data_IF_950659540893
#
_entry.id   IF_950659540893
#
_cell.length_a   1.000
_cell.length_b   1.000
_cell.length_c   1.000
_cell.angle_alpha   90.00
_cell.angle_beta   90.00
_cell.angle_gamma   90.00
#
_symmetry.space_group_name_H-M   'P 1'
#
loop_
_entity.id
_entity.type
_entity.pdbx_description
1 polymer ?
#
# COMPACT_ATOMS: atom_id res chain seq x y z
N UNK A 1 6.89 -2.75 -18.83
CA UNK A 1 6.44 -1.69 -17.91
C UNK A 1 4.97 -1.84 -17.41
N UNK A 2 5.63 -1.77 -15.90
CA UNK A 2 4.19 -2.13 -14.91
C UNK A 2 3.08 -1.24 -15.17
N UNK A 3 1.95 -1.84 -15.42
CA UNK A 3 0.88 -0.92 -15.16
C UNK A 3 0.43 -0.77 -13.06
N UNK A 4 0.84 0.70 -13.93
CA UNK A 4 1.00 1.00 -12.14
C UNK A 4 -0.95 1.03 -11.77
N UNK A 5 -1.83 1.72 -12.69
CA UNK A 5 -3.40 1.56 -12.30
C UNK A 5 -3.96 0.21 -12.11
N UNK A 6 -3.55 -0.59 -12.33
CA UNK A 6 -3.70 -1.69 -11.99
C UNK A 6 -3.42 -2.37 -10.88
N UNK A 7 -2.25 -2.30 -10.49
CA UNK A 7 -1.36 -2.47 -9.09
C UNK A 7 -2.17 -1.84 -8.02
N UNK A 8 -1.84 -0.24 -8.52
CA UNK A 8 -2.94 0.45 -7.34
C UNK A 8 -3.98 0.17 -7.12
N UNK A 9 -5.25 -0.55 -8.06
CA UNK A 9 -6.16 -1.04 -8.15
C UNK A 9 -6.38 -2.48 -6.95
N UNK A 10 -5.62 -3.07 -7.58
CA UNK A 10 -5.34 -4.35 -6.77
C UNK A 10 -5.27 -4.86 -5.34
N UNK A 11 -4.05 -3.03 -5.14
CA UNK A 11 -3.62 -3.15 -3.78
C UNK A 11 -4.64 -2.55 -2.85
N UNK A 12 -5.53 -1.63 -3.38
CA UNK A 12 -7.13 -0.79 -2.71
C UNK A 12 -8.02 -2.46 -2.05
N UNK A 13 -7.83 -2.56 -3.32
CA UNK A 13 -9.03 -4.09 -3.54
C UNK A 13 -8.68 -4.81 -2.40
N UNK A 14 -7.24 -5.57 -2.04
CA UNK A 14 -6.84 -6.34 -1.40
C UNK A 14 -7.14 -5.96 0.35
N UNK A 15 -6.89 -4.29 0.27
CA UNK A 15 -6.74 -3.59 1.55
C UNK A 15 -8.39 -3.81 2.31
N UNK A 16 -9.19 -3.19 1.22
CA UNK A 16 -10.63 -3.33 1.16
C UNK A 16 -11.12 -4.64 1.79
N UNK A 17 -10.85 -5.72 1.04
CA UNK A 17 -11.22 -7.12 1.15
C UNK A 17 -10.84 -7.38 2.60
N UNK A 18 -9.77 -7.35 3.24
CA UNK A 18 -9.55 -7.44 4.55
C UNK A 18 -10.48 -7.02 5.83
N UNK A 19 -10.45 -5.25 5.47
CA UNK A 19 -11.60 -4.59 6.41
C UNK A 19 -12.97 -4.94 5.91
N UNK A 20 -13.28 -5.64 4.92
CA UNK A 20 -14.93 -5.83 4.71
C UNK A 20 -15.30 -6.88 5.46
N UNK A 21 -14.54 -7.44 5.72
CA UNK A 21 -15.07 -9.45 6.69
C UNK A 21 -14.55 -8.86 7.78
N UNK A 22 -14.31 -7.84 8.78
CA UNK A 22 -14.35 -7.30 9.60
C UNK A 22 -14.54 -6.48 10.42
N UNK A 23 -14.90 -5.48 9.95
CA UNK A 23 -15.55 -3.69 9.72
C UNK A 23 -15.89 -3.03 8.81
N UNK A 24 -17.31 -3.62 8.11
CA UNK A 24 -17.40 -3.41 7.10
C UNK A 24 -18.06 -1.32 6.99
N UNK A 25 -18.26 -1.09 8.55
CA UNK A 25 -18.80 0.51 8.57
C UNK A 25 -16.19 1.44 8.39
N UNK A 26 -15.84 0.39 8.54
CA UNK A 26 -14.62 0.71 8.17
C UNK A 26 -14.18 0.67 6.90
N UNK A 27 -14.58 0.26 5.65
CA UNK A 27 -14.34 0.55 4.74
C UNK A 27 -13.90 2.25 4.23
N UNK A 28 -15.17 2.90 3.94
CA UNK A 28 -15.14 4.29 4.08
C UNK A 28 -13.47 4.82 3.96
N UNK A 29 -13.26 4.44 5.44
CA UNK A 29 -12.29 5.45 5.99
C UNK A 29 -10.72 4.44 5.36
N UNK A 30 -11.14 3.55 5.48
CA UNK A 30 -9.31 2.95 4.81
C UNK A 30 -9.54 3.35 2.80
N UNK A 31 -10.88 3.55 2.81
CA UNK A 31 -10.11 4.31 0.99
C UNK A 31 -9.83 5.57 1.25
N UNK A 32 -10.15 6.48 2.01
CA UNK A 32 -9.66 7.66 2.10
C UNK A 32 -8.44 8.20 2.29
N UNK A 33 -8.31 7.11 3.35
CA UNK A 33 -6.59 7.01 3.92
C UNK A 33 -5.80 6.54 2.60
N UNK A 34 -6.12 5.22 2.04
CA UNK A 34 -5.22 4.83 0.78
C UNK A 34 -5.21 5.87 -0.30
N UNK A 35 -6.39 6.48 -0.70
CA UNK A 35 -6.29 7.42 -1.78
C UNK A 35 -5.13 8.32 -1.25
N UNK A 36 -5.35 9.07 -0.05
CA UNK A 36 -4.26 10.47 0.40
C UNK A 36 -2.74 9.64 0.29
N UNK A 37 -2.60 8.34 0.56
CA UNK A 37 -1.16 7.77 0.11
C UNK A 37 -0.85 7.60 -1.23
N UNK A 38 -1.52 7.48 -1.95
CA UNK A 38 -1.96 7.18 -3.53
C UNK A 38 -0.38 8.15 -4.20
N UNK A 39 -0.65 9.30 -3.80
CA UNK A 39 0.66 9.72 -4.39
C UNK A 39 1.84 9.93 -3.77
N UNK A 40 1.92 9.86 -2.60
CA UNK A 40 3.11 9.42 -2.68
C UNK A 40 3.64 8.12 -2.31
N UNK A 41 3.18 6.93 -2.45
CA UNK A 41 3.22 5.54 -3.01
C UNK A 41 4.00 6.00 -4.70
N UNK A 42 2.91 6.32 -5.83
CA UNK A 42 3.16 6.57 -7.21
C UNK A 42 4.83 7.87 -7.53
N UNK A 43 5.26 8.48 -6.30
CA UNK A 43 6.45 9.14 -6.34
C UNK A 43 7.56 7.88 -6.24
N UNK A 44 7.49 7.38 -5.02
CA UNK A 44 8.11 6.20 -4.95
C UNK A 44 8.44 5.48 -5.66
N UNK A 45 7.49 4.87 -6.46
CA UNK A 45 7.70 3.75 -7.46
C UNK A 45 8.26 4.60 -8.77
N UNK A 46 8.38 5.93 -8.86
CA UNK A 46 8.78 6.53 -10.21
C UNK A 46 9.97 6.60 -9.94
N UNK A 47 10.49 7.30 -8.82
CA UNK A 47 11.90 7.17 -8.57
C UNK A 47 12.33 5.90 -8.43
N UNK A 48 11.98 4.81 -7.84
CA UNK A 48 12.50 3.63 -8.47
C UNK A 48 12.95 3.09 -10.04
N UNK A 49 11.77 3.53 -10.98
CA UNK A 49 11.32 2.99 -12.28
C UNK A 49 12.39 4.01 -13.13
N UNK A 50 12.76 5.16 -12.42
CA UNK A 50 13.96 5.90 -12.89
C UNK A 50 15.05 5.95 -12.46
N UNK A 51 15.49 4.44 -11.83
CA UNK A 51 16.91 4.26 -11.23
C UNK A 51 17.08 5.58 -10.02
N UNK A 52 16.40 6.32 -9.67
CA UNK A 52 17.13 7.55 -8.44
C UNK A 52 17.02 6.74 -7.22
N UNK A 53 16.22 5.66 -6.90
CA UNK A 53 16.42 5.19 -5.97
C UNK A 53 16.79 3.13 -6.15
N UNK A 54 17.56 3.22 -5.59
CA UNK A 54 18.17 1.52 -5.35
C UNK A 54 16.58 0.54 -4.54
N UNK A 55 16.89 -0.40 -4.98
CA UNK A 55 16.12 -1.72 -3.89
C UNK A 55 16.23 -1.56 -2.65
N UNK A 56 17.01 -1.10 -2.07
CA UNK A 56 17.35 -1.30 -0.06
C UNK A 56 16.19 0.26 0.38
N UNK A 57 16.57 1.36 -0.85
CA UNK A 57 15.92 2.49 -0.44
C UNK A 57 14.90 2.41 -0.67
N UNK A 58 13.85 2.11 -1.75
CA UNK A 58 12.44 1.60 -1.96
C UNK A 58 11.67 0.62 -0.86
N UNK A 59 12.85 -0.15 -0.41
CA UNK A 59 12.08 -0.90 0.91
C UNK A 59 11.71 -0.67 2.01
N UNK A 60 12.96 0.53 2.47
CA UNK A 60 12.86 1.14 3.79
C UNK A 60 11.74 2.29 3.79
N UNK A 61 11.64 2.90 2.55
CA UNK A 61 10.29 3.93 2.23
C UNK A 61 9.13 3.65 2.25
N UNK A 62 8.77 1.80 1.72
CA UNK A 62 7.60 1.46 1.62
C UNK A 62 7.44 0.79 2.99
N UNK A 63 8.87 0.86 3.96
CA UNK A 63 8.10 -0.09 5.39
C UNK A 63 7.96 1.50 6.46
N UNK A 64 8.27 2.62 5.92
CA UNK A 64 7.60 3.77 6.52
C UNK A 64 6.74 4.25 6.28
N UNK A 65 5.99 4.12 4.99
CA UNK A 65 4.98 4.19 4.41
C UNK A 65 4.05 3.41 5.26
N UNK A 66 3.95 2.00 5.41
CA UNK A 66 3.37 1.08 6.18
C UNK A 66 3.33 1.77 7.61
N UNK A 67 4.50 2.12 8.12
CA UNK A 67 4.02 2.32 9.36
C UNK A 67 2.97 3.42 9.75
N UNK A 68 3.26 4.32 8.66
CA UNK A 68 2.44 5.63 8.55
C UNK A 68 1.23 5.29 8.92
N UNK A 69 0.87 4.68 7.25
CA UNK A 69 -0.45 4.04 7.04
C UNK A 69 -1.01 2.69 8.50
N UNK A 70 -0.73 2.00 9.14
CA UNK A 70 -0.92 1.53 9.77
C UNK A 70 -1.10 2.64 11.37
N UNK A 71 -1.05 3.69 11.56
CA UNK A 71 -0.99 4.82 12.23
C UNK A 71 -1.82 5.62 11.99
N UNK A 72 -2.37 5.92 10.58
CA UNK A 72 -3.90 6.62 10.40
C UNK A 72 -4.92 5.45 10.46
N UNK A 73 -4.61 4.08 10.20
CA UNK A 73 -5.78 3.10 10.39
C UNK A 73 -5.88 3.04 11.61
N UNK A 74 -4.92 3.31 12.55
CA UNK A 74 -4.81 2.92 13.82
C UNK A 74 -5.45 4.27 14.21
N UNK A 75 -6.00 5.49 14.08
CA UNK A 75 -6.85 6.36 14.52
C UNK A 75 -8.33 6.10 14.02
N UNK A 76 -8.72 5.31 12.85
CA UNK A 76 -10.23 4.54 12.93
C UNK A 76 -10.24 3.98 13.99
N UNK A 77 -9.35 3.17 15.04
CA UNK A 77 -9.01 2.40 15.88
C UNK A 77 -10.21 2.69 17.38
N UNK A 78 -11.35 3.28 17.24
CA UNK A 78 -12.74 3.00 17.90
C UNK A 78 -13.26 1.66 18.43
N UNK A 79 -12.67 0.84 17.21
CA UNK A 79 -13.82 -0.61 17.08
C UNK A 79 -12.77 -1.65 16.31
N UNK A 80 -11.75 -1.45 15.72
CA UNK A 80 -11.02 -2.64 14.90
C UNK A 80 -9.53 -2.88 14.41
N UNK A 81 -9.20 -2.71 15.63
CA UNK A 81 -7.32 -2.29 15.88
C UNK A 81 -6.40 -3.71 14.77
N UNK A 82 -6.96 -5.38 14.54
CA UNK A 82 -6.62 -5.81 13.64
C UNK A 82 -7.22 -5.89 12.29
N UNK A 83 -7.94 -5.29 11.91
CA UNK A 83 -8.39 -5.40 10.44
C UNK A 83 -7.63 -4.21 10.07
N UNK A 84 -7.39 -3.17 10.37
CA UNK A 84 -6.48 -2.12 10.24
C UNK A 84 -4.99 -2.33 10.15
N UNK A 85 -4.14 -3.22 10.89
CA UNK A 85 -3.19 -3.16 10.54
C UNK A 85 -3.43 -4.36 9.37
N UNK A 86 -4.26 -6.09 9.20
CA UNK A 86 -4.19 -6.75 8.23
C UNK A 86 -4.57 -6.08 6.66
N UNK A 87 -5.19 -4.50 6.47
CA UNK A 87 -5.05 -3.96 5.37
C UNK A 87 -4.27 -3.61 4.95
N UNK A 88 -3.09 -2.88 6.07
CA UNK A 88 -1.93 -2.09 5.73
C UNK A 88 -0.91 -2.85 5.47
N UNK A 89 -0.85 -4.09 5.59
CA UNK A 89 0.01 -5.09 5.14
C UNK A 89 -0.58 -5.81 3.27
N UNK A 90 -1.75 -6.24 3.42
CA UNK A 90 -2.31 -6.65 1.97
C UNK A 90 -2.17 -5.52 1.27
N UNK A 91 -2.62 -3.97 1.46
CA UNK A 91 -2.44 -3.00 0.49
C UNK A 91 -0.33 -2.86 0.11
N UNK A 92 0.48 -3.17 1.25
CA UNK A 92 2.03 -2.71 0.77
C UNK A 92 2.40 -4.36 -0.21
N UNK A 93 2.38 -5.06 0.79
CA UNK A 93 2.35 -6.49 -0.04
C UNK A 93 1.80 -6.50 -1.20
N UNK A 94 0.97 -6.19 -1.68
CA UNK A 94 0.31 -6.07 -3.02
C UNK A 94 1.20 -5.05 -4.04
N UNK A 95 1.90 -3.77 -3.40
CA UNK A 95 2.77 -3.17 -3.97
C UNK A 95 4.29 -3.46 -4.29
N UNK A 96 4.52 -4.10 -3.26
CA UNK A 96 5.96 -4.58 -3.24
C UNK A 96 6.25 -5.87 -4.21
N UNK A 97 5.11 -6.69 -4.32
CA UNK A 97 4.96 -7.83 -5.41
C UNK A 97 5.62 -7.71 -6.91
N UNK A 98 4.71 -6.62 -7.06
CA UNK A 98 4.55 -5.81 -8.12
C UNK A 98 6.10 -4.93 -8.78
N UNK A 99 6.03 -4.42 -7.80
CA UNK A 99 7.60 -3.97 -8.27
C UNK A 99 8.98 -5.09 -8.19
N UNK A 100 8.84 -6.06 -7.18
CA UNK A 100 10.13 -7.00 -7.59
C UNK A 100 9.88 -7.85 -8.57
N UNK A 101 8.38 -8.75 -9.13
CA UNK A 101 8.44 -9.07 -10.39
C UNK A 101 8.81 -8.30 -11.26
N UNK A 102 8.56 -6.40 -11.66
CA UNK A 102 8.81 -5.57 -12.13
C UNK A 102 10.48 -5.58 -12.65
N UNK A 103 11.12 -5.30 -11.65
CA UNK A 103 12.68 -5.54 -11.61
C UNK A 103 13.18 -6.81 -12.43
N UNK A 104 12.74 -8.15 -11.77
CA UNK A 104 13.29 -8.96 -12.61
C UNK A 104 12.79 -9.02 -13.98
N UNK A 105 12.28 -8.53 -14.51
CA UNK A 105 11.43 -8.13 -16.25
C UNK A 105 12.52 -7.74 -17.04
N UNK A 106 13.19 -6.74 -15.98
CA UNK A 106 13.67 -5.63 -16.71
C UNK A 106 15.71 -5.79 -16.58
N UNK A 107 16.04 -6.52 -15.61
CA UNK A 107 17.14 -6.96 -15.41
C UNK A 107 17.43 -7.68 -16.33
#
# INVERSE_FOLDING_TARGET
MIDWKTVWKDAVAAAEAVVSDRAPKAKGYVKDIVKAREKRIKLLLIALADGALDEATIEAELREERAILESELLAVRVMVKKAAQDAANALIGTIQKALLDGIRLVA
#
